data_IF_940153687881
#
_entry.id   IF_940153687881
#
_cell.length_a   1.000
_cell.length_b   1.000
_cell.length_c   1.000
_cell.angle_alpha   90.00
_cell.angle_beta   90.00
_cell.angle_gamma   90.00
#
_symmetry.space_group_name_H-M   'P 1'
#
loop_
_entity.id
_entity.type
_entity.pdbx_description
1 polymer ?
#
# COMPACT_ATOMS: atom_id res chain seq x y z
N UNK A 1 -2.99 8.52 -18.87
CA UNK A 1 -2.76 7.33 -18.22
C UNK A 1 -3.71 6.79 -17.07
N UNK A 2 -3.93 5.66 -17.71
CA UNK A 2 -5.18 5.32 -16.75
C UNK A 2 -4.97 5.12 -14.90
N UNK A 3 -6.06 5.69 -14.09
CA UNK A 3 -6.04 5.29 -13.06
C UNK A 3 -6.59 3.63 -12.54
N UNK A 4 -5.67 3.13 -11.92
CA UNK A 4 -6.49 1.98 -11.07
C UNK A 4 -6.62 2.11 -9.93
N UNK A 5 -7.21 1.08 -8.83
CA UNK A 5 -7.00 0.98 -7.71
C UNK A 5 -6.79 -0.55 -7.09
N UNK A 6 -6.40 -0.79 -6.55
CA UNK A 6 -5.77 -1.90 -6.30
C UNK A 6 -5.53 -2.44 -4.81
N UNK A 7 -6.45 -3.94 -4.25
CA UNK A 7 -6.62 -3.90 -2.74
C UNK A 7 -5.36 -4.91 -2.43
N UNK A 8 -4.64 -4.57 -1.46
CA UNK A 8 -3.53 -5.30 -0.83
C UNK A 8 -3.96 -5.87 0.21
N UNK A 9 -3.41 -7.48 0.90
CA UNK A 9 -3.25 -7.61 2.16
C UNK A 9 -1.76 -8.54 2.34
N UNK A 10 -1.30 -7.57 3.17
CA UNK A 10 0.64 -8.45 3.25
C UNK A 10 0.50 -9.16 4.23
N UNK A 11 1.25 -10.30 4.77
CA UNK A 11 1.54 -11.31 5.38
C UNK A 11 3.00 -11.22 5.50
N UNK A 12 2.97 -11.38 7.10
CA UNK A 12 5.40 -11.41 6.95
C UNK A 12 5.58 -10.34 8.18
N UNK A 13 6.70 -10.24 8.70
CA UNK A 13 7.06 -9.20 9.07
C UNK A 13 6.64 -7.96 8.72
N UNK A 14 4.97 -7.24 8.82
CA UNK A 14 4.27 -6.12 8.27
C UNK A 14 4.28 -5.84 9.35
N UNK A 15 4.11 -5.86 10.86
CA UNK A 15 3.39 -4.82 11.57
C UNK A 15 4.56 -4.77 12.96
N UNK A 16 4.76 -3.97 13.33
CA UNK A 16 5.35 -3.08 14.19
C UNK A 16 7.30 -3.08 13.66
N UNK A 17 6.57 -2.49 12.24
CA UNK A 17 7.78 -2.54 11.41
C UNK A 17 8.28 -1.47 10.71
N UNK A 18 7.44 -0.09 10.50
CA UNK A 18 7.25 0.87 10.11
C UNK A 18 6.19 0.49 8.70
N UNK A 19 5.42 -0.38 8.89
CA UNK A 19 5.05 -0.43 7.41
C UNK A 19 4.54 0.55 7.03
N UNK A 20 3.52 0.97 7.94
CA UNK A 20 2.17 2.18 7.71
C UNK A 20 3.22 3.53 7.62
N UNK A 21 3.98 3.64 8.23
CA UNK A 21 4.82 4.97 7.65
C UNK A 21 5.89 4.64 6.62
N UNK A 22 5.96 3.83 5.86
CA UNK A 22 6.68 3.61 4.61
C UNK A 22 5.93 3.81 3.66
N UNK A 23 4.58 3.26 3.82
CA UNK A 23 3.91 3.52 2.97
C UNK A 23 3.43 4.32 2.89
N UNK A 24 3.21 5.49 4.18
CA UNK A 24 2.75 7.12 3.55
C UNK A 24 3.99 7.83 2.97
N UNK A 25 4.93 7.06 3.45
CA UNK A 25 5.82 8.26 2.80
C UNK A 25 6.36 7.90 1.00
N UNK A 26 6.07 6.47 0.94
CA UNK A 26 5.94 5.93 -0.63
C UNK A 26 5.01 6.48 -1.48
N UNK A 27 3.59 6.23 -1.06
CA UNK A 27 2.39 7.35 -1.62
C UNK A 27 3.01 8.26 -2.31
N UNK A 28 3.41 9.04 -1.00
CA UNK A 28 3.50 10.86 -1.22
C UNK A 28 5.03 10.96 -2.38
N UNK A 29 5.56 10.37 -2.35
CA UNK A 29 6.80 10.41 -3.14
C UNK A 29 6.13 9.84 -4.87
N UNK A 30 5.22 9.03 -4.40
CA UNK A 30 4.65 8.40 -6.24
C UNK A 30 3.33 8.96 -6.66
N UNK A 31 2.90 9.66 -5.45
CA UNK A 31 1.74 10.43 -5.77
C UNK A 31 0.38 9.54 -5.90
N UNK A 32 0.14 8.30 -5.00
CA UNK A 32 -0.24 7.05 -4.98
C UNK A 32 -1.72 7.89 -3.72
N UNK A 33 -2.74 7.47 -3.71
CA UNK A 33 -4.06 7.38 -2.67
C UNK A 33 -4.12 6.48 -2.50
N UNK A 34 -5.02 6.28 -1.17
CA UNK A 34 -5.40 5.40 -0.73
C UNK A 34 -5.33 5.58 0.84
N UNK A 35 -5.61 4.10 1.37
CA UNK A 35 -5.02 4.19 2.90
C UNK A 35 -4.68 2.47 3.42
N UNK A 36 -3.61 2.78 4.35
CA UNK A 36 -3.27 1.52 5.00
C UNK A 36 -3.82 1.33 6.30
N UNK A 37 -3.72 0.23 6.74
CA UNK A 37 -4.60 -0.30 7.88
C UNK A 37 -3.66 -1.56 9.20
N UNK A 38 -3.38 -1.75 9.84
CA UNK A 38 -2.87 -2.79 10.99
C UNK A 38 -3.87 -3.89 10.80
N UNK A 39 -4.23 -4.98 10.76
CA UNK A 39 -5.36 -5.67 10.76
C UNK A 39 -5.28 -6.51 12.00
N UNK A 40 -6.46 -7.38 12.91
CA UNK A 40 -6.03 -7.61 14.57
C UNK A 40 -5.29 -8.77 13.80
N UNK A 41 -5.55 -9.91 13.20
CA UNK A 41 -4.51 -11.08 12.59
C UNK A 41 -3.39 -10.68 12.10
N UNK A 42 -2.82 -9.78 12.80
CA UNK A 42 -1.07 -9.56 12.24
C UNK A 42 -0.76 -9.09 10.09
N UNK A 43 -1.55 -9.20 9.89
CA UNK A 43 -1.87 -9.18 8.68
C UNK A 43 -1.84 -7.21 8.43
N UNK A 44 -1.27 -6.61 7.02
CA UNK A 44 -1.35 -4.88 7.04
C UNK A 44 -2.48 -5.16 5.54
N UNK A 45 -3.35 -4.21 5.63
CA UNK A 45 -4.43 -4.05 4.85
C UNK A 45 -4.21 -2.65 3.99
N UNK A 46 -4.36 -2.76 2.29
CA UNK A 46 -4.01 -1.44 1.58
C UNK A 46 -5.08 -1.40 0.66
N UNK A 47 -5.22 -0.07 -0.01
CA UNK A 47 -5.81 0.18 -1.40
C UNK A 47 -5.12 1.42 -1.71
N UNK A 48 -4.69 0.99 -2.65
CA UNK A 48 -3.51 1.97 -3.34
C UNK A 48 -3.91 2.30 -5.05
N UNK A 49 -4.42 3.55 -4.87
CA UNK A 49 -4.84 4.42 -6.29
C UNK A 49 -3.94 5.42 -7.05
N UNK A 50 -3.77 5.16 -8.27
CA UNK A 50 -3.15 5.62 -9.25
C UNK A 50 -3.03 5.07 -10.50
N UNK A 51 -1.74 5.54 -11.48
CA UNK A 51 -1.25 4.71 -12.49
C UNK A 51 -0.83 3.04 -11.86
N UNK A 52 -0.71 2.34 -12.60
CA UNK A 52 0.07 0.64 -12.40
C UNK A 52 1.49 1.55 -11.94
N UNK A 53 2.22 2.03 -12.98
CA UNK A 53 3.49 1.95 -12.63
C UNK A 53 3.68 2.60 -11.19
N UNK A 54 3.09 3.90 -10.87
CA UNK A 54 3.00 4.17 -9.60
C UNK A 54 2.96 3.21 -8.22
N UNK A 55 2.13 2.87 -8.40
CA UNK A 55 1.77 1.49 -7.58
C UNK A 55 2.71 0.46 -7.30
N UNK A 56 3.15 0.15 -8.73
CA UNK A 56 4.29 -1.05 -8.15
C UNK A 56 5.21 -0.30 -8.06
N UNK A 57 6.26 0.71 -7.90
CA UNK A 57 6.78 1.26 -7.96
C UNK A 57 6.86 1.47 -5.96
N UNK A 58 5.66 2.30 -5.21
CA UNK A 58 5.36 2.58 -4.19
C UNK A 58 5.68 0.85 -3.42
N UNK A 59 4.99 -0.22 -3.94
CA UNK A 59 5.44 -1.15 -3.31
C UNK A 59 6.63 -2.01 -3.53
N UNK A 60 7.24 -1.57 -4.42
CA UNK A 60 8.85 -2.28 -4.64
C UNK A 60 9.52 -1.34 -3.34
N UNK A 61 9.48 -0.02 -3.30
CA UNK A 61 9.73 0.93 -1.99
C UNK A 61 9.63 0.02 -0.39
N UNK A 62 8.49 0.03 -0.28
CA UNK A 62 8.13 -0.83 0.85
C UNK A 62 8.92 -1.86 1.06
N UNK A 63 8.59 -2.43 0.05
CA UNK A 63 9.19 -4.69 -0.35
C UNK A 63 10.89 -3.97 0.51
N UNK A 64 11.41 -3.31 -0.31
CA UNK A 64 13.01 -2.90 0.10
C UNK A 64 13.56 -2.21 1.11
N UNK A 65 12.41 -2.18 2.05
CA UNK A 65 12.87 -2.13 3.55
C UNK A 65 13.35 -3.18 4.11
N UNK A 66 14.52 -2.47 5.22
CA UNK A 66 15.16 -3.89 5.32
C UNK A 66 14.81 -4.24 7.12
N UNK A 67 13.65 -3.89 7.21
CA UNK A 67 12.48 -4.14 8.73
C UNK A 67 11.70 -5.25 8.61
N UNK A 68 11.59 -4.44 6.71
CA UNK A 68 10.01 -5.52 6.69
C UNK A 68 10.53 -7.09 5.94
N UNK A 69 9.32 -7.30 5.59
CA UNK A 69 9.20 -8.75 5.01
C UNK A 69 8.06 -9.03 4.79
N UNK A 70 7.72 -9.22 3.50
CA UNK A 70 6.32 -9.50 2.87
C UNK A 70 6.68 -10.80 2.50
N UNK A 71 6.21 -11.78 3.06
CA UNK A 71 6.57 -13.05 2.73
C UNK A 71 4.93 -13.93 1.61
N UNK A 72 3.75 -13.12 1.78
CA UNK A 72 3.37 -13.61 0.70
C UNK A 72 2.13 -11.89 0.78
N UNK A 73 1.33 -11.91 -0.03
CA UNK A 73 0.46 -10.82 -0.58
C UNK A 73 -0.87 -11.30 -1.03
N UNK A 74 -1.85 -11.05 -0.97
CA UNK A 74 -3.05 -10.87 -1.86
C UNK A 74 -3.02 -9.84 -2.69
N UNK A 75 -3.51 -9.63 -4.05
CA UNK A 75 -3.52 -8.61 -4.68
C UNK A 75 -4.65 -8.83 -5.46
N UNK A 76 -5.88 -7.63 -5.54
CA UNK A 76 -6.77 -7.50 -6.27
C UNK A 76 -7.42 -5.91 -6.30
N UNK A 77 -7.79 -6.02 -8.52
CA UNK A 77 -8.21 -4.83 -8.95
C UNK A 77 -9.70 -4.60 -8.47
N UNK A 78 -9.86 -3.50 -7.97
CA UNK A 78 -10.93 -2.87 -7.14
C UNK A 78 -11.63 -1.59 -8.23
N UNK A 79 -12.77 -1.24 -8.23
CA UNK A 79 -13.16 0.12 -8.66
C UNK A 79 -12.66 1.21 -7.97
N UNK A 80 -11.94 2.22 -8.96
CA UNK A 80 -11.52 3.20 -8.33
C UNK A 80 -12.58 4.27 -7.69
N UNK A 81 -11.84 5.03 -6.29
CA UNK A 81 -13.01 6.18 -5.87
C UNK A 81 -12.22 7.43 -5.97
N UNK A 82 -13.60 8.32 -6.94
CA UNK A 82 -13.31 8.95 -7.06
C UNK A 82 -13.48 10.20 -5.76
N UNK A 83 -12.39 11.18 -6.15
CA UNK A 83 -12.37 12.40 -5.56
C UNK A 83 -11.25 12.07 -3.84
N UNK A 84 -10.98 11.38 -4.41
CA UNK A 84 -9.77 10.29 -3.36
C UNK A 84 -8.40 11.57 -3.38
N UNK A 85 -7.96 12.22 -2.78
CA UNK A 85 -6.86 13.30 -2.87
C UNK A 85 -5.56 12.79 -2.17
N UNK A 86 -5.60 11.97 -0.62
CA UNK A 86 -4.48 11.51 -0.26
C UNK A 86 -4.34 10.11 0.32
N UNK A 87 -3.25 9.57 0.88
CA UNK A 87 -3.03 8.70 1.63
C UNK A 87 -3.18 8.57 3.13
N UNK A 88 -3.95 7.77 3.56
CA UNK A 88 -4.59 7.73 4.97
C UNK A 88 -3.89 6.64 5.66
N UNK A 89 -3.40 6.83 6.60
CA UNK A 89 -3.31 6.14 7.87
C UNK A 89 -4.50 5.56 9.07
N UNK A 90 -4.80 4.62 8.57
CA UNK A 90 -6.72 4.46 9.52
C UNK A 90 -6.71 2.79 10.10
#
# INVERSE_FOLDING_TARGET
>A
MDVIRRHYVFRGAVQGVGFRYHSKHAASMYGVTGWVHNCYDGTVEMEAQADRRAIDMMIDTIANDRFINIVDMDVKNIPVVEDERRFRVV
#
